data_IF_741435639250
#
_entry.id   IF_741435639250
#
_cell.length_a   1.000
_cell.length_b   1.000
_cell.length_c   1.000
_cell.angle_alpha   90.00
_cell.angle_beta   90.00
_cell.angle_gamma   90.00
#
_symmetry.space_group_name_H-M   'P 1'
#
loop_
_entity.id
_entity.type
_entity.pdbx_description
1 polymer ?
#
# COMPACT_ATOMS: atom_id res chain seq x y z
N UNK A 1 10.43 -22.10 -5.34
CA UNK A 1 10.68 -20.72 -4.57
C UNK A 1 11.05 -19.86 -5.31
N UNK A 2 10.68 -18.40 -4.19
CA UNK A 2 11.15 -17.38 -5.14
C UNK A 2 11.38 -16.56 -3.59
N UNK A 3 12.37 -15.31 -4.12
CA UNK A 3 12.50 -14.20 -2.83
C UNK A 3 12.24 -12.76 -3.01
N UNK A 4 11.24 -12.59 -2.47
CA UNK A 4 10.49 -11.45 -3.03
C UNK A 4 10.77 -10.22 -2.29
N UNK A 5 10.91 -9.05 -2.06
CA UNK A 5 11.17 -7.83 -1.15
C UNK A 5 11.10 -6.95 -1.57
N UNK A 6 11.46 -5.69 -0.58
CA UNK A 6 12.01 -4.15 -0.80
C UNK A 6 13.14 -3.78 -0.48
N UNK A 7 13.70 -2.55 -0.95
CA UNK A 7 14.55 -1.79 0.16
C UNK A 7 14.25 0.01 -0.48
N UNK A 8 14.55 0.33 0.72
CA UNK A 8 14.45 2.24 0.54
C UNK A 8 15.30 2.28 1.27
N UNK A 9 16.23 3.54 0.83
CA UNK A 9 17.70 4.42 1.51
C UNK A 9 16.96 5.99 1.70
N UNK A 10 16.74 6.78 1.77
CA UNK A 10 16.85 8.27 2.05
C UNK A 10 18.31 8.79 1.50
N UNK A 11 19.39 8.12 1.23
CA UNK A 11 21.08 8.52 1.48
C UNK A 11 21.23 9.69 1.06
N UNK A 12 19.97 10.34 0.18
CA UNK A 12 20.28 12.05 -0.32
C UNK A 12 19.69 13.00 -0.30
N UNK A 13 19.61 14.22 -0.08
CA UNK A 13 18.10 15.15 0.10
C UNK A 13 17.39 15.44 -1.17
N UNK A 14 17.73 14.76 -1.93
CA UNK A 14 17.45 14.96 -3.70
C UNK A 14 15.96 14.60 -3.10
N UNK A 15 15.12 13.24 -3.18
CA UNK A 15 14.37 12.84 -3.20
C UNK A 15 13.33 13.31 -1.75
N UNK A 16 13.76 13.86 -0.62
CA UNK A 16 12.85 14.48 0.23
C UNK A 16 12.74 15.96 -0.39
N UNK A 17 13.59 17.22 -1.15
CA UNK A 17 13.11 17.92 -1.79
C UNK A 17 12.26 17.89 -2.97
N UNK A 18 12.20 17.07 -3.89
CA UNK A 18 11.48 16.52 -4.74
C UNK A 18 9.87 16.53 -4.02
N UNK A 19 9.93 15.92 -3.20
CA UNK A 19 8.51 15.03 -2.72
C UNK A 19 8.14 16.15 -1.82
N UNK A 20 9.12 17.24 -1.04
CA UNK A 20 8.72 18.81 -0.50
C UNK A 20 8.02 20.06 -1.61
N UNK A 21 8.74 19.85 -2.66
CA UNK A 21 7.90 20.54 -4.12
C UNK A 21 6.59 20.18 -4.00
N UNK A 22 6.79 18.86 -4.15
CA UNK A 22 5.32 18.32 -4.66
C UNK A 22 4.04 18.09 -3.59
N UNK A 23 4.95 18.60 -2.27
CA UNK A 23 3.58 19.23 -1.34
C UNK A 23 3.63 17.71 -0.74
N UNK A 24 4.26 16.88 -0.65
CA UNK A 24 3.53 15.14 -0.20
C UNK A 24 3.99 15.23 1.16
N UNK A 25 5.25 15.84 1.60
CA UNK A 25 5.36 15.57 2.73
C UNK A 25 5.22 15.96 3.93
N UNK A 26 5.06 15.31 5.38
CA UNK A 26 4.96 16.35 6.42
C UNK A 26 6.12 17.59 6.94
N UNK A 27 5.45 18.39 7.20
CA UNK A 27 6.37 19.71 7.86
C UNK A 27 7.23 19.25 9.29
N UNK A 28 6.36 18.41 9.57
CA UNK A 28 6.94 17.55 10.78
C UNK A 28 7.44 16.62 11.00
N UNK A 29 7.69 15.52 9.73
CA UNK A 29 8.25 14.81 9.56
C UNK A 29 7.31 13.22 10.35
N UNK A 30 6.46 13.04 10.36
CA UNK A 30 5.18 12.13 10.51
C UNK A 30 4.15 12.17 9.67
N UNK A 31 3.84 10.58 9.55
CA UNK A 31 2.65 10.17 8.63
C UNK A 31 1.52 10.02 9.80
N UNK A 32 0.74 10.77 9.68
CA UNK A 32 -0.41 11.14 10.49
C UNK A 32 -1.67 10.47 9.80
N UNK A 33 -1.49 9.04 9.53
CA UNK A 33 -2.27 8.40 9.11
C UNK A 33 -3.67 8.68 9.31
N UNK A 34 -4.85 8.71 8.75
CA UNK A 34 -6.59 9.09 9.29
C UNK A 34 -6.49 10.19 10.36
N UNK A 35 -5.42 11.01 10.62
CA UNK A 35 -5.89 11.99 11.66
C UNK A 35 -6.21 13.38 10.93
N UNK A 36 -7.29 13.92 11.31
CA UNK A 36 -7.30 15.55 11.09
C UNK A 36 -6.69 16.44 11.21
N UNK A 37 -5.43 15.89 11.67
CA UNK A 37 -4.19 16.96 11.66
C UNK A 37 -3.27 16.38 10.36
N UNK A 38 -3.70 15.24 9.17
CA UNK A 38 -3.15 14.82 8.33
C UNK A 38 -2.44 16.21 7.71
N UNK A 39 -1.01 16.05 7.14
CA UNK A 39 -0.28 17.23 6.52
C UNK A 39 1.03 16.61 5.79
N UNK A 40 0.49 15.47 5.21
CA UNK A 40 1.61 14.74 4.78
C UNK A 40 2.49 13.42 5.11
N UNK A 41 3.19 13.15 4.65
CA UNK A 41 3.81 11.48 5.13
C UNK A 41 5.33 11.97 5.37
N UNK A 42 5.99 10.93 6.46
CA UNK A 42 7.75 11.19 6.69
C UNK A 42 8.56 10.29 5.73
N UNK A 43 9.19 10.56 5.36
CA UNK A 43 10.46 9.58 4.51
C UNK A 43 11.14 8.81 5.44
N UNK A 44 11.27 7.08 5.25
CA UNK A 44 11.83 6.46 5.88
C UNK A 44 12.72 5.17 4.89
N UNK A 45 13.34 4.98 6.06
CA UNK A 45 14.88 3.92 5.36
C UNK A 45 13.82 2.28 5.83
N UNK A 46 14.00 1.17 5.13
CA UNK A 46 13.74 -0.54 5.34
C UNK A 46 14.27 -1.03 4.23
N UNK A 47 14.22 -2.52 5.05
CA UNK A 47 14.48 -3.37 3.96
C UNK A 47 13.60 -4.52 4.41
N UNK A 48 13.33 -5.29 3.53
CA UNK A 48 12.62 -6.53 4.10
C UNK A 48 12.39 -7.07 2.66
N UNK A 49 12.45 -8.51 3.56
CA UNK A 49 12.47 -9.87 2.19
C UNK A 49 11.58 -11.02 2.72
N UNK A 50 11.12 -11.80 1.93
CA UNK A 50 9.98 -12.52 1.99
C UNK A 50 10.37 -13.90 1.14
N UNK A 51 10.91 -15.38 1.63
CA UNK A 51 10.74 -16.38 0.94
C UNK A 51 9.49 -16.68 0.72
N UNK A 52 9.00 -17.01 -0.74
CA UNK A 52 7.84 -17.56 -1.08
C UNK A 52 8.03 -19.00 -1.66
N UNK A 53 7.00 -19.48 -1.36
CA UNK A 53 7.20 -21.47 -1.58
C UNK A 53 5.56 -21.41 -2.19
N UNK A 54 5.40 -22.69 -3.13
CA UNK A 54 4.31 -23.42 -3.08
C UNK A 54 3.58 -23.85 -1.53
N UNK A 55 2.63 -23.47 -0.90
CA UNK A 55 2.70 -24.29 0.48
C UNK A 55 2.47 -25.81 0.20
N UNK A 56 1.73 -26.36 -1.28
CA UNK A 56 1.99 -28.06 -0.95
C UNK A 56 3.26 -28.53 -1.23
N UNK A 57 4.52 -28.15 -1.44
CA UNK A 57 5.89 -28.23 -1.19
C UNK A 57 6.83 -27.67 0.09
N UNK A 58 5.72 -26.66 0.73
CA UNK A 58 6.12 -26.20 2.30
C UNK A 58 5.79 -27.50 3.25
N UNK A 59 4.31 -27.93 2.98
CA UNK A 59 4.39 -28.81 3.91
C UNK A 59 4.59 -30.06 3.69
N UNK A 60 4.98 -30.53 2.13
CA UNK A 60 5.77 -31.61 2.21
C UNK A 60 7.21 -31.70 2.81
N UNK A 61 7.61 -30.48 2.75
CA UNK A 61 9.34 -30.09 3.25
C UNK A 61 9.40 -29.82 4.76
N UNK A 62 8.29 -29.97 5.38
CA UNK A 62 7.91 -29.39 6.96
C UNK A 62 8.78 -28.29 7.05
N UNK A 63 8.37 -27.34 6.28
CA UNK A 63 8.76 -25.73 6.29
C UNK A 63 8.32 -25.35 7.52
N UNK A 64 8.32 -23.94 8.62
CA UNK A 64 7.99 -23.14 9.37
C UNK A 64 6.93 -21.89 8.17
N UNK A 65 5.32 -22.00 7.99
CA UNK A 65 4.90 -21.46 7.35
C UNK A 65 3.90 -20.45 8.18
N UNK A 66 4.71 -19.23 7.58
CA UNK A 66 4.24 -17.94 8.38
C UNK A 66 2.63 -17.37 8.56
N UNK A 67 2.55 -17.64 7.06
CA UNK A 67 1.42 -17.02 6.45
C UNK A 67 0.98 -17.73 4.77
N UNK A 68 -0.24 -17.89 4.46
CA UNK A 68 -0.81 -18.00 2.87
C UNK A 68 -1.11 -17.01 2.53
N UNK A 69 -0.31 -16.58 1.38
CA UNK A 69 -0.83 -15.65 0.60
C UNK A 69 -1.57 -16.11 -0.83
N UNK A 70 -3.01 -15.46 -0.26
CA UNK A 70 -4.11 -15.96 -0.76
C UNK A 70 -4.48 -15.97 -2.46
N UNK A 71 -3.89 -14.30 -2.59
CA UNK A 71 -4.18 -13.55 -4.06
C UNK A 71 -3.05 -12.19 -3.93
N UNK A 72 -2.55 -11.59 -5.11
CA UNK A 72 -2.02 -10.17 -5.04
C UNK A 72 -2.40 -9.92 -6.70
N UNK A 73 -3.16 -8.58 -6.49
CA UNK A 73 -3.39 -7.41 -7.54
C UNK A 73 -2.92 -6.25 -7.72
N UNK A 74 -2.44 -5.70 -9.07
CA UNK A 74 -2.02 -4.57 -9.34
C UNK A 74 -3.29 -4.11 -10.27
N UNK A 75 -3.25 -2.37 -10.75
CA UNK A 75 -3.78 -1.76 -11.18
C UNK A 75 -3.07 -0.67 -11.35
N UNK A 76 -4.06 0.57 -12.48
CA UNK A 76 -3.59 1.97 -12.46
C UNK A 76 -4.54 2.50 -12.27
N UNK A 77 -4.45 4.00 -12.03
CA UNK A 77 -5.66 4.92 -11.82
C UNK A 77 -6.35 4.96 -13.29
N UNK A 78 -5.17 5.13 -14.37
CA UNK A 78 -5.64 5.58 -15.50
C UNK A 78 -5.81 7.00 -15.57
N UNK A 79 -6.43 7.77 -16.52
CA UNK A 79 -6.91 8.77 -16.81
C UNK A 79 -7.74 9.25 -15.34
N UNK A 80 -7.59 10.34 -14.75
CA UNK A 80 -8.28 11.37 -13.47
C UNK A 80 -9.23 12.60 -13.87
N UNK A 81 -10.14 12.49 -13.75
CA UNK A 81 -10.87 13.73 -14.13
C UNK A 81 -9.98 15.27 -13.15
N UNK A 82 -9.26 14.98 -12.33
CA UNK A 82 -8.94 15.77 -11.15
C UNK A 82 -7.18 16.40 -12.73
N UNK A 83 -6.95 17.12 -13.09
CA UNK A 83 -5.87 17.86 -13.57
C UNK A 83 -4.44 17.65 -13.39
N UNK A 84 -3.86 16.52 -12.32
CA UNK A 84 -2.80 16.20 -11.80
C UNK A 84 -2.59 14.77 -11.51
N UNK A 85 -1.16 14.49 -12.46
CA UNK A 85 -1.16 12.66 -12.33
C UNK A 85 -0.93 12.12 -11.27
N UNK A 86 -0.93 12.78 -10.37
CA UNK A 86 -0.24 12.34 -8.48
C UNK A 86 -1.67 11.93 -7.74
N UNK A 87 -2.74 12.44 -8.10
CA UNK A 87 -3.68 12.26 -7.43
C UNK A 87 -4.65 11.09 -7.60
N UNK A 88 -5.18 10.39 -6.19
CA UNK A 88 -5.14 9.17 -6.26
C UNK A 88 -6.71 8.85 -6.48
N UNK A 89 -7.40 8.00 -7.51
CA UNK A 89 -8.67 7.46 -7.98
C UNK A 89 -9.33 6.63 -6.91
N UNK A 90 -10.51 7.04 -6.20
CA UNK A 90 -11.44 5.91 -5.49
C UNK A 90 -12.02 5.31 -6.40
N UNK A 91 -12.60 5.10 -7.82
CA UNK A 91 -12.82 4.02 -8.75
C UNK A 91 -11.46 3.06 -8.84
N UNK A 92 -10.38 3.58 -8.91
CA UNK A 92 -9.06 2.58 -9.09
C UNK A 92 -9.20 1.52 -8.19
N UNK A 93 -9.03 2.54 -7.01
CA UNK A 93 -8.84 1.46 -5.73
C UNK A 93 -9.95 0.56 -5.44
N UNK A 94 -11.65 1.09 -5.48
CA UNK A 94 -12.43 0.18 -5.46
C UNK A 94 -12.77 -0.63 -6.35
N UNK A 95 -12.18 -0.86 -7.22
CA UNK A 95 -11.95 -1.72 -8.84
C UNK A 95 -10.75 -2.77 -8.58
N UNK A 96 -9.44 -2.41 -7.49
CA UNK A 96 -9.08 -3.31 -7.47
C UNK A 96 -9.23 -4.37 -6.38
N UNK A 97 -9.92 -3.49 -5.00
CA UNK A 97 -10.49 -4.11 -3.88
C UNK A 97 -11.34 -5.26 -4.51
N UNK A 98 -12.57 -4.83 -5.21
CA UNK A 98 -13.41 -6.40 -5.86
C UNK A 98 -12.77 -6.54 -6.49
N UNK A 99 -11.97 -6.40 -7.53
CA UNK A 99 -11.30 -7.61 -8.57
C UNK A 99 -10.66 -8.62 -7.74
N UNK A 100 -9.96 -8.25 -6.98
CA UNK A 100 -9.38 -9.53 -5.49
C UNK A 100 -10.14 -10.33 -5.26
N UNK A 101 -10.80 -9.81 -4.23
CA UNK A 101 -12.36 -10.31 -3.71
C UNK A 101 -12.94 -11.19 -4.32
N UNK A 102 -13.02 -10.78 -5.64
CA UNK A 102 -13.34 -11.60 -6.68
C UNK A 102 -12.48 -13.09 -7.07
N UNK A 103 -11.56 -12.42 -7.65
CA UNK A 103 -10.84 -13.70 -8.18
C UNK A 103 -10.30 -14.61 -6.79
N UNK A 104 -10.28 -13.97 -5.73
CA UNK A 104 -10.05 -14.77 -4.43
C UNK A 104 -11.17 -15.94 -4.00
N UNK A 105 -12.07 -15.96 -3.93
CA UNK A 105 -13.52 -16.21 -3.85
C UNK A 105 -13.55 -15.53 -2.20
N UNK A 106 -13.74 -14.37 -1.92
CA UNK A 106 -13.49 -13.53 -0.78
C UNK A 106 -14.59 -13.10 -0.31
N UNK A 107 -15.19 -13.32 0.97
CA UNK A 107 -16.21 -12.33 1.02
C UNK A 107 -15.20 -11.22 2.57
N UNK A 108 -15.37 -9.63 1.70
CA UNK A 108 -14.51 -9.02 2.51
C UNK A 108 -15.05 -8.77 3.98
N UNK A 109 -16.34 -9.11 4.26
CA UNK A 109 -16.90 -8.37 5.90
C UNK A 109 -15.85 -9.79 6.16
N UNK A 110 -15.37 -11.03 6.38
CA UNK A 110 -14.43 -11.89 6.87
C UNK A 110 -13.06 -11.30 7.27
N UNK A 111 -12.86 -9.81 6.80
CA UNK A 111 -11.35 -9.20 7.11
C UNK A 111 -11.28 -8.70 8.07
N UNK A 112 -10.51 -9.02 8.90
CA UNK A 112 -10.61 -8.43 10.61
C UNK A 112 -9.80 -7.25 10.78
N UNK A 113 -8.33 -7.29 9.80
CA UNK A 113 -7.54 -6.01 9.73
C UNK A 113 -7.10 -5.77 8.45
N UNK A 114 -6.89 -4.45 8.20
CA UNK A 114 -6.56 -3.99 6.74
C UNK A 114 -4.98 -3.17 6.69
N UNK A 115 -3.83 -3.90 6.63
CA UNK A 115 -2.88 -2.67 6.90
C UNK A 115 -3.06 -1.46 5.15
N UNK A 116 -3.19 -0.44 6.00
CA UNK A 116 -3.57 0.85 4.82
C UNK A 116 -2.29 1.26 4.05
N UNK A 117 -2.23 1.30 2.75
CA UNK A 117 -1.07 3.16 2.53
C UNK A 117 -0.79 3.82 3.74
N UNK A 118 -1.80 4.89 4.11
CA UNK A 118 -2.17 5.81 5.28
C UNK A 118 -0.98 6.57 5.58
N UNK A 119 -0.68 7.42 4.13
CA UNK A 119 -0.50 8.08 4.46
C UNK A 119 -0.28 9.51 4.82
N UNK A 120 -1.17 9.62 5.80
CA UNK A 120 -1.72 10.76 6.50
C UNK A 120 -1.62 12.01 5.45
N UNK A 121 -2.36 12.22 4.41
CA UNK A 121 -2.18 12.79 3.30
C UNK A 121 -4.01 13.72 3.61
N UNK A 122 -3.95 14.56 3.33
CA UNK A 122 -5.45 14.96 3.72
C UNK A 122 -6.60 15.03 2.45
N UNK A 123 -5.66 14.29 1.56
CA UNK A 123 -6.61 14.33 0.00
C UNK A 123 -6.61 12.64 0.40
N UNK A 124 -5.56 11.74 0.09
CA UNK A 124 -5.21 10.23 -0.03
C UNK A 124 -6.05 9.21 1.23
N UNK A 125 -6.40 9.64 2.23
CA UNK A 125 -6.43 8.92 3.53
C UNK A 125 -8.05 9.30 3.66
N UNK A 126 -8.92 9.90 3.43
CA UNK A 126 -10.42 10.45 3.13
C UNK A 126 -10.68 9.25 1.73
N UNK A 127 -9.78 9.56 0.90
CA UNK A 127 -10.21 8.50 -0.50
C UNK A 127 -10.35 6.89 -0.22
N UNK A 128 -8.88 6.47 0.35
CA UNK A 128 -8.78 5.30 0.62
C UNK A 128 -9.38 4.59 1.87
N UNK A 129 -9.61 5.48 2.70
CA UNK A 129 -11.32 5.09 4.18
C UNK A 129 -12.46 4.48 3.48
N UNK A 130 -12.67 5.32 2.56
CA UNK A 130 -13.93 5.73 1.83
C UNK A 130 -13.74 3.83 1.07
N UNK A 131 -12.94 3.91 0.43
CA UNK A 131 -12.53 2.59 -0.45
C UNK A 131 -12.44 1.51 0.74
N UNK A 132 -12.03 1.21 1.51
CA UNK A 132 -11.92 -0.06 2.44
C UNK A 132 -13.24 -0.17 3.11
N UNK A 133 -13.88 0.87 3.36
CA UNK A 133 -15.17 0.42 3.90
C UNK A 133 -15.63 1.21 5.45
#
# INVERSE_FOLDING_TARGET
>A
MAICGGVNAVYSPESLLWSSILGAVSPDGQSRSFSVDANGYAKGDGLGLLLLKRLSDAERDNDRIYCVLRDVLSNHDGSVDKNSIAVPSAAGQTRLLNDIYKRADFDPRRIFYVEAHGTGTPIGDPIEANCLG
#
